data_IF_884870403526
#
_entry.id   IF_884870403526
#
_cell.length_a   1.000
_cell.length_b   1.000
_cell.length_c   1.000
_cell.angle_alpha   90.00
_cell.angle_beta   90.00
_cell.angle_gamma   90.00
#
_symmetry.space_group_name_H-M   'P 1'
#
loop_
_entity.id
_entity.type
_entity.pdbx_description
1 polymer ?
#
# COMPACT_ATOMS: atom_id res chain seq x y z
N UNK A 1 -24.73 -15.87 -1.15
CA UNK A 1 -24.07 -15.32 -2.30
C UNK A 1 -22.90 -14.40 -1.42
N UNK A 2 -21.29 -14.53 -0.92
CA UNK A 2 -20.58 -13.39 -0.45
C UNK A 2 -20.12 -12.94 -2.00
N UNK A 3 -20.24 -11.11 -1.57
CA UNK A 3 -19.45 -10.26 -2.73
C UNK A 3 -18.23 -10.14 -2.24
N UNK A 4 -17.28 -11.06 -2.97
CA UNK A 4 -15.90 -10.92 -2.89
C UNK A 4 -15.22 -10.15 -4.12
N UNK A 5 -15.41 -9.00 -3.99
CA UNK A 5 -14.64 -7.95 -4.32
C UNK A 5 -13.29 -8.44 -3.94
N UNK A 6 -12.21 -9.12 -4.77
CA UNK A 6 -11.05 -9.83 -4.70
C UNK A 6 -9.89 -8.47 -4.60
N UNK A 7 -10.09 -7.42 -5.31
CA UNK A 7 -9.13 -6.63 -5.12
C UNK A 7 -9.92 -5.70 -6.64
N UNK A 8 -9.38 -4.79 -6.88
CA UNK A 8 -10.14 -3.42 -8.22
C UNK A 8 -8.63 -2.64 -8.35
N UNK A 9 -8.15 -2.90 -9.71
CA UNK A 9 -6.92 -2.37 -10.03
C UNK A 9 -7.45 -1.41 -10.52
N UNK A 10 -6.49 -0.27 -10.15
CA UNK A 10 -6.73 1.16 -9.97
C UNK A 10 -6.34 1.74 -11.46
N UNK A 11 -6.78 2.21 -12.03
CA UNK A 11 -6.43 3.03 -13.60
C UNK A 11 -5.94 4.57 -13.12
N UNK A 12 -4.85 4.60 -14.09
CA UNK A 12 -3.88 5.72 -14.08
C UNK A 12 -4.85 7.17 -13.13
N UNK A 13 -3.87 7.59 -12.15
CA UNK A 13 -4.26 8.86 -11.32
C UNK A 13 -5.50 8.72 -10.27
N UNK A 14 -6.57 7.63 -10.06
CA UNK A 14 -6.76 7.32 -9.05
C UNK A 14 -6.40 7.46 -7.53
N UNK A 15 -5.28 7.33 -7.67
CA UNK A 15 -4.67 7.69 -6.06
C UNK A 15 -4.16 9.56 -6.16
N UNK A 16 -4.53 10.27 -7.05
CA UNK A 16 -3.92 11.49 -7.06
C UNK A 16 -2.44 11.34 -7.99
N UNK A 17 -1.86 12.32 -8.81
CA UNK A 17 -1.08 12.65 -9.32
C UNK A 17 0.66 12.49 -8.76
N UNK A 18 0.42 12.60 -7.40
CA UNK A 18 1.92 13.00 -6.80
C UNK A 18 1.80 12.42 -5.75
N UNK A 19 2.20 11.19 -5.33
CA UNK A 19 2.38 10.09 -4.08
C UNK A 19 3.34 10.16 -3.66
N UNK A 20 3.24 10.91 -2.32
CA UNK A 20 4.67 10.75 -0.83
C UNK A 20 4.82 9.60 0.08
N UNK A 21 5.93 8.94 -0.37
CA UNK A 21 5.79 7.96 0.39
C UNK A 21 6.97 7.77 1.68
N UNK A 22 6.99 7.55 2.71
CA UNK A 22 7.80 7.23 3.92
C UNK A 22 8.07 5.73 3.65
N UNK A 23 9.53 4.93 3.87
CA UNK A 23 9.28 3.91 4.38
C UNK A 23 8.88 3.39 5.57
N UNK A 24 7.89 2.32 5.95
CA UNK A 24 7.10 2.13 7.65
C UNK A 24 7.86 1.28 8.15
N UNK A 25 7.33 0.08 7.55
CA UNK A 25 8.26 -1.30 7.79
C UNK A 25 8.72 -2.50 6.82
N UNK A 26 9.24 -3.46 6.92
CA UNK A 26 9.21 -4.65 6.28
C UNK A 26 8.73 -5.73 7.03
N UNK A 27 7.45 -6.54 6.76
CA UNK A 27 7.36 -7.72 7.10
C UNK A 27 6.64 -8.56 6.07
N UNK A 28 6.45 -10.06 6.82
CA UNK A 28 5.84 -11.27 5.84
C UNK A 28 4.22 -10.73 5.87
N UNK A 29 3.89 -10.78 4.22
CA UNK A 29 2.27 -10.76 4.47
C UNK A 29 1.95 -11.64 3.36
N UNK A 30 0.50 -12.41 4.15
CA UNK A 30 -0.42 -13.30 3.23
C UNK A 30 -0.32 -12.70 1.63
N UNK A 31 0.12 -12.99 0.81
CA UNK A 31 -0.88 -12.74 -0.41
C UNK A 31 -1.34 -14.06 -1.12
N UNK A 32 -2.54 -14.35 -1.71
CA UNK A 32 -2.91 -15.21 -2.28
C UNK A 32 -2.90 -16.57 -1.43
N UNK A 33 -2.73 -16.43 0.26
CA UNK A 33 -2.18 -18.00 0.77
C UNK A 33 -0.91 -18.00 0.97
N UNK A 34 0.38 -17.01 0.44
CA UNK A 34 1.54 -17.52 0.17
C UNK A 34 2.09 -16.00 1.22
N UNK A 35 3.17 -16.82 1.88
CA UNK A 35 3.99 -15.29 3.26
C UNK A 35 4.81 -15.00 2.18
N UNK A 36 4.93 -13.73 1.62
CA UNK A 36 5.68 -12.60 1.02
C UNK A 36 6.48 -11.68 1.70
N UNK A 37 7.33 -11.83 1.49
CA UNK A 37 8.25 -10.19 2.32
C UNK A 37 7.49 -9.14 1.31
N UNK A 38 7.31 -8.09 2.59
CA UNK A 38 7.04 -7.26 1.83
C UNK A 38 7.96 -5.93 2.02
N UNK A 39 7.38 -4.39 1.63
CA UNK A 39 7.75 -3.22 2.43
C UNK A 39 6.44 -2.62 2.48
N UNK A 40 6.45 -2.32 3.26
CA UNK A 40 4.96 -1.41 3.48
C UNK A 40 5.95 0.40 3.70
N UNK A 41 5.21 1.07 3.33
CA UNK A 41 5.04 2.47 3.01
C UNK A 41 3.88 3.27 3.52
N UNK A 42 4.16 4.13 4.34
CA UNK A 42 3.47 5.11 4.82
C UNK A 42 3.46 6.49 3.25
N UNK A 43 1.93 6.74 2.59
CA UNK A 43 1.74 7.59 1.88
C UNK A 43 0.75 8.19 1.81
N UNK A 44 0.75 8.91 1.21
CA UNK A 44 -0.58 10.40 0.95
C UNK A 44 -0.24 10.58 -0.49
N UNK A 45 -1.36 11.57 -0.87
CA UNK A 45 -1.71 12.60 -2.01
C UNK A 45 -2.68 13.32 -1.63
N UNK A 46 -2.89 14.35 -2.44
CA UNK A 46 -3.63 15.36 -1.87
C UNK A 46 -4.70 14.90 -2.30
N UNK A 47 -5.53 14.11 -2.95
CA UNK A 47 -6.98 13.61 -2.73
C UNK A 47 -7.22 12.23 -1.71
N UNK A 48 -6.04 11.54 -1.24
CA UNK A 48 -6.12 10.37 0.20
C UNK A 48 -4.94 10.88 0.82
N UNK A 49 -5.17 11.50 2.35
CA UNK A 49 -3.98 12.02 2.73
C UNK A 49 -3.05 11.56 3.79
N UNK A 50 -3.55 10.05 3.62
CA UNK A 50 -2.68 8.82 4.22
C UNK A 50 -3.54 7.50 4.17
N UNK A 51 -2.74 7.08 3.14
CA UNK A 51 -2.88 5.31 3.28
C UNK A 51 -1.66 4.70 3.39
N UNK A 52 -1.45 3.37 3.11
CA UNK A 52 -0.40 2.51 3.10
C UNK A 52 -0.24 1.65 1.51
N UNK A 53 1.23 0.99 1.66
CA UNK A 53 0.98 0.91 -0.06
C UNK A 53 2.46 -0.22 0.34
N UNK A 54 1.97 -1.32 0.08
CA UNK A 54 2.35 -2.35 0.08
C UNK A 54 3.20 -3.39 -1.08
N UNK A 55 4.43 -3.49 -1.16
CA UNK A 55 5.51 -3.42 -2.12
C UNK A 55 5.53 -5.42 -1.99
N UNK A 56 5.26 -6.36 -2.88
CA UNK A 56 5.78 -7.60 -2.32
C UNK A 56 7.06 -7.53 -3.06
N UNK A 57 8.22 -8.72 -2.30
CA UNK A 57 9.15 -8.70 -2.66
C UNK A 57 10.53 -7.41 -2.77
N UNK A 58 11.50 -7.29 -1.76
CA UNK A 58 12.08 -6.45 -1.02
C UNK A 58 12.84 -5.59 -2.21
N UNK A 59 12.74 -6.28 -3.60
CA UNK A 59 14.02 -5.89 -5.07
C UNK A 59 12.44 -5.45 -5.46
N UNK A 60 11.37 -5.29 -5.25
CA UNK A 60 10.60 -4.20 -6.18
C UNK A 60 10.74 -2.99 -5.77
N UNK A 61 11.41 -2.82 -4.43
CA UNK A 61 11.12 -1.24 -4.07
C UNK A 61 13.04 -1.19 -3.29
N UNK A 62 13.25 0.11 -3.25
CA UNK A 62 14.21 0.59 -2.66
C UNK A 62 13.90 0.98 -1.09
N UNK A 63 14.58 0.99 -0.44
CA UNK A 63 14.88 1.13 0.80
C UNK A 63 15.33 2.74 0.75
N UNK A 64 14.41 3.71 1.48
CA UNK A 64 15.02 5.09 1.45
C UNK A 64 14.39 5.69 2.46
N UNK A 65 15.28 7.01 2.92
CA UNK A 65 15.24 7.97 4.21
C UNK A 65 13.86 9.13 3.72
N UNK A 66 13.16 9.47 4.49
CA UNK A 66 12.28 10.44 4.63
C UNK A 66 10.95 10.35 3.79
N UNK A 67 10.86 11.22 3.37
CA UNK A 67 9.28 11.03 2.37
C UNK A 67 9.54 11.92 1.08
N UNK A 68 9.54 10.83 0.10
CA UNK A 68 10.01 11.14 -1.19
C UNK A 68 8.86 11.43 -1.87
N UNK A 69 8.53 11.77 -3.22
CA UNK A 69 7.58 11.29 -4.74
C UNK A 69 7.99 9.69 -4.98
N UNK A 70 7.24 9.06 -5.61
CA UNK A 70 7.11 7.76 -5.60
C UNK A 70 6.19 7.38 -7.04
N UNK A 71 6.65 6.84 -7.54
CA UNK A 71 5.77 5.95 -8.82
C UNK A 71 5.51 4.62 -8.52
N UNK A 72 4.06 4.78 -8.56
CA UNK A 72 3.35 3.00 -8.42
C UNK A 72 3.23 2.21 -9.85
N UNK A 73 3.71 1.06 -9.88
CA UNK A 73 3.12 0.03 -10.85
C UNK A 73 2.58 -0.95 -10.92
N UNK A 74 1.63 -0.98 -11.58
CA UNK A 74 0.70 -2.41 -11.56
C UNK A 74 0.04 -1.98 -10.31
N UNK A 75 -0.85 -0.87 -9.81
CA UNK A 75 -1.87 -0.75 -8.60
C UNK A 75 -2.71 -1.64 -8.31
N UNK A 76 -3.04 -2.28 -7.41
CA UNK A 76 -4.64 -2.65 -7.03
C UNK A 76 -5.13 -2.36 -5.55
N UNK A 77 -6.24 -1.87 -5.22
CA UNK A 77 -6.59 -2.03 -4.23
C UNK A 77 -7.03 -3.45 -3.11
N UNK A 78 -6.55 -3.33 -2.25
CA UNK A 78 -6.63 -4.64 -1.93
C UNK A 78 -7.68 -4.07 -0.29
N UNK A 79 -8.58 -5.19 -0.11
CA UNK A 79 -9.56 -4.68 1.23
C UNK A 79 -8.65 -4.91 2.24
N UNK A 80 -8.41 -3.90 3.11
CA UNK A 80 -7.83 -4.06 4.22
C UNK A 80 -8.67 -5.03 5.64
N UNK A 81 -7.57 -6.27 5.80
CA UNK A 81 -8.20 -7.08 6.72
C UNK A 81 -8.55 -6.41 8.20
N UNK A 82 -7.91 -5.60 8.65
CA UNK A 82 -8.18 -4.91 9.68
C UNK A 82 -9.79 -4.48 10.10
N UNK A 83 -10.82 -5.58 10.00
CA UNK A 83 -12.20 -5.39 9.84
C UNK A 83 -12.42 -6.02 11.60
N UNK A 84 -11.40 -6.19 12.40
CA UNK A 84 -11.55 -7.12 13.84
C UNK A 84 -11.08 -6.01 14.63
N UNK A 85 -10.34 -4.77 14.83
CA UNK A 85 -10.20 -4.17 16.46
C UNK A 85 -11.02 -3.55 17.04
N UNK A 86 -12.04 -4.08 17.40
CA UNK A 86 -13.16 -3.59 18.18
C UNK A 86 -12.60 -3.44 19.17
N UNK A 87 -12.25 -2.10 20.32
CA UNK A 87 -11.89 -1.68 21.46
C UNK A 87 -9.96 -1.28 21.33
N UNK A 88 -9.31 -1.16 20.59
CA UNK A 88 -8.05 -0.21 21.02
C UNK A 88 -7.98 1.05 19.64
N UNK A 89 -8.09 2.25 19.90
CA UNK A 89 -7.81 3.37 18.98
C UNK A 89 -6.62 3.81 18.53
N UNK A 90 -6.80 2.62 17.88
CA UNK A 90 -5.49 2.72 16.29
C UNK A 90 -6.15 3.68 15.35
N UNK A 91 -5.86 4.74 15.28
CA UNK A 91 -6.16 5.18 13.25
C UNK A 91 -5.66 4.11 12.89
N UNK A 92 -7.13 3.97 11.99
CA UNK A 92 -6.31 2.77 11.19
C UNK A 92 -6.29 3.29 9.60
N UNK A 93 -4.93 3.48 8.91
CA UNK A 93 -5.34 3.52 7.56
C UNK A 93 -5.92 3.52 6.56
N UNK A 94 -7.35 3.76 6.48
CA UNK A 94 -8.67 3.32 5.94
C UNK A 94 -8.18 2.75 4.14
N UNK A 95 -6.80 2.93 3.72
CA UNK A 95 -7.03 2.67 2.30
C UNK A 95 -5.52 1.97 2.43
N UNK A 96 -5.29 0.55 1.73
CA UNK A 96 -4.30 -0.43 1.62
C UNK A 96 -4.19 -0.55 0.03
N UNK A 97 -3.00 -0.28 -0.25
CA UNK A 97 -2.94 -0.84 -1.59
C UNK A 97 -1.76 -1.76 -1.96
N UNK A 98 -2.21 -2.44 -3.03
CA UNK A 98 -0.69 -3.32 -3.22
C UNK A 98 -0.09 -2.74 -4.81
N UNK A 99 0.96 -2.87 -4.94
CA UNK A 99 1.87 -2.16 -5.98
C UNK A 99 2.64 -3.19 -6.10
N UNK A 100 3.15 -3.58 -7.43
CA UNK A 100 3.96 -4.48 -7.83
C UNK A 100 5.37 -4.18 -7.62
N UNK A 101 5.45 -2.66 -8.36
CA UNK A 101 6.99 -1.99 -8.33
C UNK A 101 6.65 -0.61 -7.32
N UNK A 102 7.75 0.39 -6.72
CA UNK A 102 7.83 1.25 -6.08
C UNK A 102 8.91 1.60 -6.40
N UNK A 103 9.20 2.81 -7.33
CA UNK A 103 9.83 3.83 -7.72
C UNK A 103 10.24 5.01 -6.98
N UNK A 104 11.48 5.71 -6.66
CA UNK A 104 11.77 7.14 -5.95
C UNK A 104 11.87 7.67 -7.00
N UNK A 105 11.06 8.83 -7.31
CA UNK A 105 11.17 9.84 -8.73
C UNK A 105 12.16 10.74 -7.41
N UNK A 106 13.04 11.09 -8.24
CA UNK A 106 14.24 12.07 -7.93
C UNK A 106 13.93 13.50 -8.45
#
# INVERSE_FOLDING_TARGET
MSNRVTSIVLKDNQLGNKIKATVKEEREIYVEGKRVPCRIFTASTALHPDFEIIVPNLRNSLRFEGRKEVELREVTLVPSAKRNNIGTASRSLELQIFAKQLLTLN
#
